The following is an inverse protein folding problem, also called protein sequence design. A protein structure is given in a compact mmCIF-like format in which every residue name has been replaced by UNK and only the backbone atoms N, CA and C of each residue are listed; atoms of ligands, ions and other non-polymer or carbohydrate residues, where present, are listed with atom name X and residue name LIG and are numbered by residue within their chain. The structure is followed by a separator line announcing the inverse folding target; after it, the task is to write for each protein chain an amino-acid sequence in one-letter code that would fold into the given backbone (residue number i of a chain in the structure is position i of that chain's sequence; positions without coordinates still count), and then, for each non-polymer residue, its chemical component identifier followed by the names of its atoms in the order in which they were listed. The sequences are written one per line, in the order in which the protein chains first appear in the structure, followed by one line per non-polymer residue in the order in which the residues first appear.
data_IF_142387187408
#
_entry.id   IF_142387187408
#
_cell.length_a   1.000
_cell.length_b   1.000
_cell.length_c   1.000
_cell.angle_alpha   90.00
_cell.angle_beta   90.00
_cell.angle_gamma   90.00
#
_symmetry.space_group_name_H-M   'P 1'
#
loop_
_entity.id
_entity.type
_entity.pdbx_description
1 polymer ?
#
# COMPACT_ATOMS: atom_id res chain seq x y z
N UNK A 1 -12.75 8.34 -23.56
CA UNK A 1 -12.79 8.29 -23.18
C UNK A 1 -12.73 8.00 -22.54
N UNK A 2 -12.11 8.12 -21.62
CA UNK A 2 -12.11 7.88 -21.15
C UNK A 2 -12.03 7.65 -20.63
N UNK A 3 -11.41 7.67 -19.92
CA UNK A 3 -11.05 7.00 -18.69
C UNK A 3 -11.11 7.64 -17.68
N UNK A 4 -11.58 7.78 -17.52
CA UNK A 4 -11.60 7.91 -16.43
C UNK A 4 -10.56 7.67 -15.42
N UNK A 5 -10.29 7.61 -14.75
CA UNK A 5 -9.58 6.87 -13.76
C UNK A 5 -9.93 7.58 -12.90
N UNK A 6 -10.44 7.39 -12.11
CA UNK A 6 -10.37 7.62 -10.74
C UNK A 6 -9.19 7.19 -9.50
N UNK A 7 -8.79 5.72 -10.62
CA UNK A 7 -7.76 6.02 -9.68
C UNK A 7 -6.17 5.37 -10.62
N UNK A 8 -6.56 6.54 -10.86
CA UNK A 8 -4.93 7.02 -11.79
C UNK A 8 -3.67 6.51 -10.39
N UNK A 9 -2.98 6.17 -11.19
CA UNK A 9 -1.55 5.20 -10.45
C UNK A 9 -0.01 6.06 -10.65
N UNK A 10 0.25 5.99 -9.28
CA UNK A 10 1.42 7.02 -9.18
C UNK A 10 2.72 6.10 -9.68
N UNK A 11 3.85 6.33 -9.91
CA UNK A 11 4.74 5.59 -9.53
C UNK A 11 5.54 6.19 -8.38
N UNK A 12 5.44 5.50 -7.81
CA UNK A 12 6.12 6.45 -6.04
C UNK A 12 6.61 5.03 -5.07
N UNK A 13 8.10 5.26 -5.21
CA UNK A 13 9.17 4.11 -4.13
C UNK A 13 8.82 4.71 -2.89
N UNK A 14 8.28 4.21 -1.77
CA UNK A 14 7.78 5.12 -1.22
C UNK A 14 8.30 3.59 0.31
N UNK A 15 9.51 3.61 1.61
CA UNK A 15 9.17 2.87 2.73
C UNK A 15 7.85 3.20 3.20
N UNK A 16 7.10 1.88 3.91
CA UNK A 16 6.40 1.95 4.61
C UNK A 16 6.14 0.72 5.40
N UNK A 17 4.93 0.52 6.75
CA UNK A 17 4.89 -0.70 6.87
C UNK A 17 3.77 -1.00 6.60
N UNK A 18 4.01 -2.54 6.76
CA UNK A 18 2.68 -3.24 6.55
C UNK A 18 2.23 -4.43 7.98
N UNK A 19 0.94 -3.67 8.26
CA UNK A 19 0.55 -4.85 9.37
C UNK A 19 -0.53 -5.48 8.67
N UNK A 20 -0.18 -6.94 8.77
CA UNK A 20 -0.87 -7.93 8.19
C UNK A 20 -1.63 -8.85 9.39
N UNK A 21 -2.56 -8.91 9.58
CA UNK A 21 -3.72 -9.30 10.81
C UNK A 21 -4.60 -10.88 10.26
N UNK A 22 -4.34 -11.36 10.74
CA UNK A 22 -4.87 -13.04 10.74
C UNK A 22 -5.79 -13.33 11.95
N UNK A 23 -6.23 -14.11 12.14
CA UNK A 23 -7.24 -14.76 13.33
C UNK A 23 -6.00 -14.86 14.17
N UNK A 24 -5.07 -15.39 13.43
CA UNK A 24 -4.24 -16.13 14.72
C UNK A 24 -3.07 -15.55 15.42
N UNK A 25 -2.55 -14.02 13.92
CA UNK A 25 -1.60 -13.67 14.51
C UNK A 25 -1.33 -12.19 13.59
N UNK A 26 -0.75 -11.17 14.44
CA UNK A 26 -0.50 -9.85 13.46
C UNK A 26 0.83 -9.99 13.46
N UNK A 27 1.57 -9.44 12.52
CA UNK A 27 2.88 -9.21 11.60
C UNK A 27 3.08 -8.06 10.95
N UNK A 28 3.99 -7.48 11.43
CA UNK A 28 5.10 -6.07 11.13
C UNK A 28 5.66 -6.12 10.00
N UNK A 29 5.70 -6.06 8.64
CA UNK A 29 6.37 -5.69 7.66
C UNK A 29 7.02 -4.72 7.38
N UNK A 30 8.28 -4.71 7.13
CA UNK A 30 9.11 -3.18 6.26
C UNK A 30 9.17 -3.38 5.04
N UNK A 31 8.60 -2.37 4.39
CA UNK A 31 8.10 -2.64 2.85
C UNK A 31 8.00 -1.37 2.09
N UNK A 32 8.31 -1.77 0.80
CA UNK A 32 8.46 -0.73 -0.24
C UNK A 32 7.36 -0.68 -1.15
N UNK A 33 6.19 0.66 -1.10
CA UNK A 33 5.72 0.81 -2.70
C UNK A 33 6.35 0.74 -3.81
N UNK A 34 5.34 0.34 -4.64
CA UNK A 34 6.14 0.15 -6.02
C UNK A 34 4.96 1.70 -6.94
N UNK A 35 3.86 1.53 -6.79
CA UNK A 35 2.99 2.17 -7.31
C UNK A 35 1.80 2.55 -6.15
N UNK A 36 0.66 3.74 -6.56
CA UNK A 36 -0.17 4.00 -5.52
C UNK A 36 -0.68 5.00 -6.19
N UNK A 37 -2.46 4.29 -5.85
CA UNK A 37 -3.73 5.44 -6.44
C UNK A 37 -4.57 5.44 -5.28
N UNK A 38 -5.64 6.04 -5.31
CA UNK A 38 -6.44 6.15 -4.30
C UNK A 38 -7.21 5.32 -3.67
N UNK A 39 -7.17 3.97 -4.42
CA UNK A 39 -7.75 2.55 -4.59
C UNK A 39 -7.08 1.82 -4.17
N UNK A 40 -5.58 1.76 -4.01
CA UNK A 40 -4.95 0.74 -3.59
C UNK A 40 -3.95 0.77 -4.10
N UNK A 41 -2.45 -0.58 -4.06
CA UNK A 41 -1.39 0.15 -4.27
C UNK A 41 -0.61 -1.34 -4.49
N UNK A 42 0.45 -1.17 -5.19
CA UNK A 42 1.29 -2.35 -4.84
C UNK A 42 2.78 -2.51 -4.22
N UNK A 43 2.79 -3.30 -3.74
CA UNK A 43 3.98 -3.43 -2.12
C UNK A 43 4.91 -4.41 -2.76
N UNK A 44 6.82 -4.41 -2.96
CA UNK A 44 7.25 -4.87 -2.62
C UNK A 44 7.22 -5.96 -1.52
N UNK A 45 7.02 -6.69 -1.63
CA UNK A 45 7.49 -7.99 -0.27
C UNK A 45 7.83 -9.25 -0.89
N UNK A 46 9.11 -9.74 -0.33
CA UNK A 46 9.67 -11.56 -0.15
C UNK A 46 8.66 -12.16 0.15
N UNK A 47 7.76 -11.48 0.93
CA UNK A 47 6.61 -12.24 1.71
C UNK A 47 5.56 -12.59 1.46
N UNK A 48 4.90 -12.21 -0.11
CA UNK A 48 3.79 -11.84 -0.57
C UNK A 48 3.05 -13.68 -0.53
N UNK A 49 3.89 -14.73 -0.51
CA UNK A 49 3.33 -15.86 -0.77
C UNK A 49 3.19 -17.08 0.49
N UNK A 50 3.44 -15.51 1.64
CA UNK A 50 3.25 -16.38 2.96
C UNK A 50 2.04 -15.48 3.60
N UNK A 51 1.15 -14.94 3.10
CA UNK A 51 0.14 -13.59 3.42
C UNK A 51 -1.21 -14.39 2.70
N UNK A 52 -1.93 -14.77 3.71
CA UNK A 52 -3.05 -15.23 2.83
C UNK A 52 -3.78 -14.28 2.06
N UNK A 53 -4.55 -14.40 1.54
CA UNK A 53 -5.53 -13.81 0.79
C UNK A 53 -6.90 -12.67 1.47
N UNK A 54 -7.07 -13.82 2.61
CA UNK A 54 -7.63 -12.92 3.09
C UNK A 54 -7.66 -12.26 4.70
N UNK A 55 -6.25 -12.09 4.48
CA UNK A 55 -5.39 -11.21 5.96
C UNK A 55 -6.09 -9.78 5.79
N UNK A 56 -6.40 -9.08 6.70
CA UNK A 56 -6.56 -8.06 6.72
C UNK A 56 -5.22 -7.10 6.78
N UNK A 57 -4.99 -6.17 6.24
CA UNK A 57 -3.51 -5.37 5.80
C UNK A 57 -4.46 -3.78 6.27
N UNK A 58 -2.88 -3.04 6.77
CA UNK A 58 -2.67 -2.05 7.33
C UNK A 58 -1.85 -1.30 6.87
N UNK A 59 -1.51 -0.12 6.04
CA UNK A 59 -0.39 0.56 5.42
C UNK A 59 -0.35 1.72 5.96
N UNK A 60 1.07 1.79 6.31
CA UNK A 60 1.41 3.14 6.86
C UNK A 60 2.70 3.63 6.57
N UNK A 61 2.65 4.80 6.12
CA UNK A 61 3.84 5.68 5.35
C UNK A 61 5.37 5.32 6.61
N UNK A 62 6.15 4.99 6.23
CA UNK A 62 7.36 4.92 7.43
C UNK A 62 8.19 6.92 7.66
N UNK A 63 8.18 6.91 8.61
CA UNK A 63 8.32 8.48 9.41
C UNK A 63 9.50 8.50 8.30
N UNK A 64 10.82 7.98 8.51
CA UNK A 64 11.59 8.38 7.71
C UNK A 64 11.80 8.57 6.55
N UNK A 65 10.37 8.99 5.75
CA UNK A 65 10.14 9.28 4.73
C UNK A 65 10.11 10.37 4.05
N UNK A 66 9.86 11.86 5.26
CA UNK A 66 9.10 12.70 5.58
C UNK A 66 9.95 13.70 3.90
N UNK A 67 10.90 13.48 4.20
CA UNK A 67 11.78 14.79 2.92
C UNK A 67 11.27 13.89 1.48
N UNK A 68 11.10 13.24 1.22
CA UNK A 68 10.72 12.86 0.05
C UNK A 68 9.07 13.10 -0.19
N UNK A 69 8.51 12.83 0.53
CA UNK A 69 7.18 12.93 0.55
C UNK A 69 6.45 14.58 -0.10
N UNK A 70 7.57 15.35 0.83
CA UNK A 70 6.97 16.84 0.36
C UNK A 70 7.35 17.26 -1.19
N UNK A 71 8.02 16.82 -1.95
CA UNK A 71 8.31 16.93 -3.31
C UNK A 71 7.21 16.68 -3.82
N UNK A 72 6.15 15.47 -3.61
CA UNK A 72 5.47 15.58 -4.84
C UNK A 72 4.16 16.20 -3.91
N UNK A 73 4.38 16.92 -2.74
CA UNK A 73 2.68 16.92 -1.82
C UNK A 73 2.25 15.92 -1.74
N UNK A 74 2.57 14.77 -1.94
CA UNK A 74 2.45 13.54 -1.18
C UNK A 74 1.81 13.38 -0.13
N UNK A 75 0.71 12.74 0.33
CA UNK A 75 0.20 12.73 1.74
C UNK A 75 0.83 11.20 2.27
N UNK A 76 1.33 11.54 3.46
CA UNK A 76 1.21 10.15 4.16
C UNK A 76 0.36 9.06 3.72
N UNK A 77 0.95 7.92 4.20
CA UNK A 77 -0.30 7.00 4.40
C UNK A 77 -0.78 6.78 5.77
N UNK A 78 -1.45 6.94 6.24
CA UNK A 78 -2.14 6.49 7.38
C UNK A 78 -3.41 5.32 7.81
N UNK A 79 -2.72 4.40 8.30
CA UNK A 79 -3.70 3.34 8.43
C UNK A 79 -4.67 3.27 7.66
N UNK A 80 -4.17 3.16 6.42
CA UNK A 80 -4.52 2.73 5.14
C UNK A 80 -5.59 1.21 5.21
N UNK A 81 -6.38 0.74 5.52
CA UNK A 81 -6.87 -0.50 5.42
C UNK A 81 -7.28 -1.20 3.99
N UNK A 82 -6.84 -2.47 3.88
CA UNK A 82 -7.60 -3.20 2.88
C UNK A 82 -7.02 -4.84 2.65
N UNK A 83 -7.59 -5.60 1.31
CA UNK A 83 -6.97 -6.40 0.97
C UNK A 83 -5.91 -7.02 0.23
N UNK A 84 -5.99 -8.32 -0.11
CA UNK A 84 -4.73 -8.61 -1.30
C UNK A 84 -5.89 -8.72 -2.56
N UNK A 85 -5.93 -8.07 -3.15
CA UNK A 85 -6.46 -8.34 -4.88
C UNK A 85 -5.26 -9.74 -5.40
N UNK A 86 -4.53 -9.48 -5.40
CA UNK A 86 -3.19 -10.45 -6.02
C UNK A 86 -2.54 -10.55 -5.69
N UNK A 87 -1.52 -11.37 -5.61
CA UNK A 87 -0.10 -11.87 -5.05
C UNK A 87 0.80 -12.20 -6.62
N UNK A 88 2.11 -11.67 -6.23
CA UNK A 88 3.22 -12.47 -7.59
C UNK A 88 4.58 -12.71 -6.81
N UNK A 89 5.17 -12.91 -7.27
CA UNK A 89 6.54 -12.89 -7.06
C UNK A 89 7.37 -11.85 -6.27
N UNK A 90 6.91 -10.69 -6.57
CA UNK A 90 7.49 -9.58 -6.38
C UNK A 90 7.03 -8.88 -5.61
N UNK A 91 5.47 -9.26 -4.98
CA UNK A 91 4.91 -8.72 -3.66
C UNK A 91 3.46 -8.72 -4.15
N UNK A 92 2.66 -7.81 -3.75
CA UNK A 92 1.05 -8.23 -3.56
C UNK A 92 0.43 -6.31 -4.07
N UNK A 93 -1.13 -7.09 -4.26
CA UNK A 93 -1.57 -5.85 -4.77
C UNK A 93 -2.78 -5.35 -4.20
N UNK A 94 -2.83 -4.88 -3.15
CA UNK A 94 -3.77 -4.24 -2.00
C UNK A 94 -4.98 -3.16 -2.33
N UNK A 95 -5.73 -3.28 -2.50
CA UNK A 95 -7.38 -2.86 -2.69
C UNK A 95 -7.26 -2.10 -1.35
N UNK A 96 -7.33 -0.65 -1.01
CA UNK A 96 -7.79 -0.18 0.00
C UNK A 96 -9.26 -0.28 0.13
N UNK A 97 -9.78 -0.31 1.73
CA UNK A 97 -11.77 -0.96 1.99
C UNK A 97 -11.99 0.84 1.34
N UNK A 98 -10.84 2.02 1.65
CA UNK A 98 -11.75 3.19 1.51
C UNK A 98 -10.87 3.84 0.44
N UNK A 99 -11.40 4.97 -0.45
CA UNK A 99 -10.38 5.24 -1.21
C UNK A 99 -9.76 6.68 -0.48
N UNK A 100 -8.49 6.67 -0.68
CA UNK A 100 -7.75 7.72 -0.15
C UNK A 100 -7.43 8.92 -0.46
N UNK A 101 -7.16 9.89 -0.07
CA UNK A 101 -6.51 11.20 -0.44
C UNK A 101 -5.04 11.34 -0.80
N UNK A 102 -4.51 11.14 -2.14
CA UNK A 102 -2.95 11.06 -2.60
C UNK A 102 -2.33 12.26 -1.94
N UNK A 103 -3.29 13.62 -2.65
CA UNK A 103 -2.24 14.56 -2.21
C UNK A 103 -2.88 16.05 -1.42
N UNK A 104 -1.89 16.59 -1.13
CA UNK A 104 -2.41 17.54 -0.11
C UNK A 104 -3.13 18.66 -0.81
#
# INVERSE_FOLDING_TARGET
MKEQRLNKRFSAKLPARLKAITPSRTRVLDVETKDISATGAFIYTKEASYIPNDTLLILNSSNSNKKRIRLKKLKPLENCTGTIVRSTSEGIAIRFSKPIELFV
#
